data_IF_512694989573
#
_entry.id   IF_512694989573
#
_cell.length_a   1.000
_cell.length_b   1.000
_cell.length_c   1.000
_cell.angle_alpha   90.00
_cell.angle_beta   90.00
_cell.angle_gamma   90.00
#
_symmetry.space_group_name_H-M   'P 1'
#
loop_
_entity.id
_entity.type
_entity.pdbx_description
1 polymer ?
#
# COMPACT_ATOMS: atom_id res chain seq x y z
N UNK A 1 -15.04 4.55 20.42
CA UNK A 1 -14.02 3.20 20.25
C UNK A 1 -13.24 3.62 19.01
N UNK A 2 -11.78 3.64 18.72
CA UNK A 2 -11.54 4.21 17.37
C UNK A 2 -11.63 2.34 16.80
N UNK A 3 -12.36 2.83 15.47
CA UNK A 3 -12.57 1.33 14.80
C UNK A 3 -11.17 0.74 14.59
N UNK A 4 -10.92 -0.41 14.78
CA UNK A 4 -9.72 -0.98 14.23
C UNK A 4 -9.74 -1.10 12.95
N UNK A 5 -8.40 -0.80 12.11
CA UNK A 5 -7.88 -0.84 11.05
C UNK A 5 -8.62 -1.96 10.39
N UNK A 6 -8.87 -2.09 9.62
CA UNK A 6 -9.03 -3.72 8.93
C UNK A 6 -7.47 -4.43 8.51
N UNK A 7 -8.02 -5.90 9.18
CA UNK A 7 -6.64 -6.81 8.81
C UNK A 7 -5.98 -6.69 7.56
N UNK A 8 -7.01 -6.47 6.54
CA UNK A 8 -6.37 -6.14 4.96
C UNK A 8 -5.40 -5.21 4.84
N UNK A 9 -6.04 -4.12 6.23
CA UNK A 9 -5.05 -2.93 5.69
C UNK A 9 -3.72 -2.41 6.43
N UNK A 10 -3.76 -3.80 7.54
CA UNK A 10 -2.82 -3.79 8.29
C UNK A 10 -1.29 -4.42 7.74
N UNK A 11 -0.34 -3.61 7.66
CA UNK A 11 0.91 -3.31 6.91
C UNK A 11 1.58 -5.05 7.21
N UNK A 12 1.50 -4.99 8.75
CA UNK A 12 2.12 -6.45 9.50
C UNK A 12 1.17 -7.55 9.45
N UNK A 13 0.06 -7.26 9.07
CA UNK A 13 -0.39 -8.73 8.61
C UNK A 13 -0.06 -9.19 7.29
N UNK A 14 0.77 -10.09 7.48
CA UNK A 14 1.33 -11.45 6.63
C UNK A 14 0.53 -12.16 5.81
N UNK A 15 -0.78 -12.55 5.96
CA UNK A 15 -1.96 -13.04 5.71
C UNK A 15 -2.12 -13.25 4.09
N UNK A 16 -1.92 -13.88 3.23
CA UNK A 16 -2.30 -13.29 1.91
C UNK A 16 -3.52 -14.28 0.97
N UNK A 17 -3.91 -14.20 0.08
CA UNK A 17 -4.95 -14.70 -0.69
C UNK A 17 -4.51 -16.18 -0.74
N UNK A 18 -3.07 -16.27 -1.22
CA UNK A 18 -2.86 -17.68 -1.52
C UNK A 18 -2.70 -18.77 -0.54
N UNK A 19 -2.27 -18.04 0.68
CA UNK A 19 -2.20 -19.05 2.64
C UNK A 19 -4.04 -19.14 2.34
N UNK A 20 -4.78 -18.79 1.69
CA UNK A 20 -6.40 -19.73 2.13
C UNK A 20 -6.41 -20.56 2.42
N UNK A 21 -5.78 -21.43 0.81
CA UNK A 21 -5.26 -22.96 0.61
C UNK A 21 -4.97 -23.26 1.74
N UNK A 22 -3.92 -22.84 2.46
CA UNK A 22 -3.51 -23.64 4.03
C UNK A 22 -4.35 -23.87 4.92
N UNK A 23 -5.48 -22.77 4.79
CA UNK A 23 -6.78 -23.24 5.65
C UNK A 23 -8.01 -24.41 5.64
N UNK A 24 -7.36 -25.00 4.12
CA UNK A 24 -7.69 -26.52 3.54
C UNK A 24 -7.24 -27.98 4.60
N UNK A 25 -5.88 -27.19 5.21
CA UNK A 25 -5.47 -28.79 5.29
C UNK A 25 -5.48 -28.06 6.98
N UNK A 26 -5.83 -29.60 7.55
CA UNK A 26 -5.95 -29.51 9.19
C UNK A 26 -7.41 -29.25 9.65
N UNK A 27 -7.45 -28.95 11.31
CA UNK A 27 -9.01 -28.46 11.36
C UNK A 27 -8.53 -27.15 12.04
N UNK A 28 -9.09 -26.02 12.15
CA UNK A 28 -9.23 -24.98 12.34
C UNK A 28 -10.71 -24.58 13.21
N UNK A 29 -10.85 -22.94 13.94
CA UNK A 29 -11.33 -22.48 14.82
C UNK A 29 -12.56 -21.50 13.38
N UNK A 30 -13.73 -21.55 13.66
CA UNK A 30 -14.53 -20.18 12.65
C UNK A 30 -13.84 -19.26 12.90
N UNK A 31 -13.13 -18.65 13.96
CA UNK A 31 -12.77 -17.30 14.04
C UNK A 31 -11.41 -17.30 13.11
N UNK A 32 -10.63 -18.68 13.05
CA UNK A 32 -9.10 -18.38 12.80
C UNK A 32 -9.69 -18.10 11.17
N UNK A 33 -10.44 -18.56 10.83
CA UNK A 33 -11.00 -18.95 9.54
C UNK A 33 -11.23 -17.58 8.55
N UNK A 34 -11.91 -17.14 9.87
CA UNK A 34 -12.73 -15.43 9.58
C UNK A 34 -11.45 -14.62 9.07
N UNK A 35 -10.45 -14.91 10.54
CA UNK A 35 -9.12 -13.80 10.62
C UNK A 35 -9.11 -14.05 9.45
N UNK A 36 -8.61 -15.19 8.96
CA UNK A 36 -8.07 -15.09 7.38
C UNK A 36 -8.95 -14.91 5.99
N UNK A 37 -10.10 -14.98 6.55
CA UNK A 37 -11.06 -14.27 4.96
C UNK A 37 -10.75 -12.60 5.34
N UNK A 38 -10.94 -12.05 6.85
CA UNK A 38 -10.60 -10.32 6.59
C UNK A 38 -9.47 -9.71 6.40
N UNK A 39 -8.19 -10.82 6.53
CA UNK A 39 -6.89 -10.27 6.40
C UNK A 39 -6.28 -10.52 4.88
N UNK A 40 -7.17 -11.29 3.82
CA UNK A 40 -6.50 -11.70 2.87
C UNK A 40 -7.63 -10.89 1.06
N UNK A 41 -8.80 -10.91 1.61
CA UNK A 41 -9.40 -10.61 0.40
C UNK A 41 -10.53 -9.64 0.84
N UNK A 42 -11.26 -9.05 -0.51
CA UNK A 42 -12.19 -8.05 0.05
C UNK A 42 -12.84 -7.99 -1.08
N UNK A 43 -14.10 -7.45 -1.35
CA UNK A 43 -15.01 -7.34 -2.49
C UNK A 43 -15.91 -6.24 -2.96
N UNK A 44 -15.75 -5.80 -3.61
CA UNK A 44 -16.28 -4.54 -4.50
C UNK A 44 -17.69 -4.41 -5.39
N UNK A 45 -19.02 -4.22 -5.01
CA UNK A 45 -20.12 -4.19 -5.53
C UNK A 45 -20.67 -3.35 -6.79
N UNK A 46 -19.52 -3.38 -7.40
CA UNK A 46 -19.28 -2.84 -8.99
C UNK A 46 -20.68 -3.43 -9.59
N UNK A 47 -21.06 -3.25 -11.08
CA UNK A 47 -21.78 -4.07 -12.03
C UNK A 47 -21.67 -5.05 -11.93
N UNK A 48 -20.23 -5.39 -11.72
CA UNK A 48 -19.96 -6.96 -12.48
C UNK A 48 -19.72 -7.54 -10.94
N UNK A 49 -19.15 -7.16 -10.26
CA UNK A 49 -18.89 -7.33 -8.83
C UNK A 49 -17.17 -7.39 -8.94
N UNK A 50 -16.57 -7.59 -8.26
CA UNK A 50 -15.09 -7.37 -8.17
C UNK A 50 -14.57 -8.21 -6.59
N UNK A 51 -13.44 -9.17 -7.06
CA UNK A 51 -12.76 -9.50 -5.95
C UNK A 51 -11.22 -8.86 -6.07
N UNK A 52 -10.92 -8.13 -4.70
CA UNK A 52 -10.05 -7.90 -4.31
C UNK A 52 -8.85 -8.90 -3.32
N UNK A 53 -7.79 -9.30 -4.12
CA UNK A 53 -6.80 -10.57 -3.61
C UNK A 53 -5.70 -9.57 -3.31
N UNK A 54 -5.48 -9.80 -1.63
CA UNK A 54 -4.20 -9.23 -1.03
C UNK A 54 -2.67 -10.34 -1.26
N UNK A 55 -1.91 -9.83 -2.20
CA UNK A 55 -1.10 -10.20 -2.46
C UNK A 55 0.71 -9.81 -2.80
N UNK A 56 1.53 -11.01 -2.25
CA UNK A 56 2.49 -9.97 -1.92
C UNK A 56 3.77 -10.14 -3.10
N UNK A 57 4.29 -9.09 -3.76
CA UNK A 57 5.65 -8.90 -4.91
C UNK A 57 6.96 -9.39 -4.11
N UNK A 58 7.19 -10.29 -5.03
CA UNK A 58 8.92 -10.07 -5.11
C UNK A 58 10.14 -9.73 -4.04
N UNK A 59 9.77 -8.74 -4.18
CA UNK A 59 10.45 -7.43 -3.34
C UNK A 59 9.21 -7.25 -2.07
N UNK A 60 8.62 -8.24 -1.67
CA UNK A 60 8.16 -8.31 -0.26
C UNK A 60 7.09 -7.57 -0.20
N UNK A 61 6.76 -6.39 -1.47
CA UNK A 61 5.87 -5.37 -1.02
C UNK A 61 4.39 -5.96 -0.89
N UNK A 62 3.20 -5.47 -0.30
CA UNK A 62 1.89 -6.07 -0.39
C UNK A 62 1.24 -4.95 -1.54
N UNK A 63 0.46 -5.58 -2.26
CA UNK A 63 0.00 -4.97 -3.56
C UNK A 63 -1.85 -5.91 -3.62
N UNK A 64 -2.32 -5.13 -4.02
CA UNK A 64 -3.82 -6.27 -4.37
C UNK A 64 -3.98 -5.87 -5.93
N UNK A 65 -4.74 -7.13 -5.95
CA UNK A 65 -4.82 -7.83 -7.71
C UNK A 65 -6.25 -7.77 -7.39
N UNK A 66 -7.22 -7.00 -8.34
CA UNK A 66 -8.20 -6.95 -9.10
C UNK A 66 -8.63 -7.92 -10.09
N UNK A 67 -9.87 -8.95 -9.40
CA UNK A 67 -10.37 -9.93 -10.73
C UNK A 67 -11.90 -10.15 -10.00
N UNK A 68 -12.18 -10.95 -11.51
CA UNK A 68 -13.64 -11.08 -11.75
C UNK A 68 -13.98 -12.43 -10.73
N UNK A 69 -13.13 -13.02 -10.09
CA UNK A 69 -13.30 -14.58 -9.64
C UNK A 69 -12.09 -14.80 -8.27
N UNK A 70 -12.35 -15.75 -7.99
CA UNK A 70 -11.48 -16.13 -6.97
C UNK A 70 -10.34 -17.85 -7.53
N UNK A 71 -9.86 -17.40 -8.46
CA UNK A 71 -9.16 -18.18 -9.31
C UNK A 71 -7.64 -19.25 -8.24
N UNK A 72 -8.54 -20.53 -8.37
CA UNK A 72 -7.38 -21.01 -7.73
C UNK A 72 -7.71 -21.87 -6.42
N UNK A 73 -9.25 -21.46 -6.26
CA UNK A 73 -10.18 -22.29 -5.02
C UNK A 73 -11.39 -22.63 -6.20
N UNK A 74 -11.16 -23.95 -6.29
CA UNK A 74 -11.95 -25.08 -6.73
C UNK A 74 -13.21 -25.39 -5.88
N UNK A 75 -14.39 -25.54 -6.01
CA UNK A 75 -15.32 -26.52 -5.56
C UNK A 75 -14.56 -28.04 -4.42
N UNK A 76 -13.46 -28.51 -4.41
CA UNK A 76 -12.36 -29.45 -3.99
C UNK A 76 -12.36 -28.93 -2.76
N UNK A 77 -12.05 -27.60 -2.80
CA UNK A 77 -11.32 -26.89 -1.12
C UNK A 77 -12.09 -27.15 -0.41
N UNK A 78 -12.20 -27.82 0.99
CA UNK A 78 -13.25 -27.65 1.90
C UNK A 78 -12.34 -27.32 3.54
N UNK A 79 -12.28 -26.14 4.18
CA UNK A 79 -12.25 -26.13 5.55
C UNK A 79 -12.56 -27.21 6.18
N UNK A 80 -11.90 -27.87 7.09
CA UNK A 80 -12.97 -28.69 8.48
C UNK A 80 -12.91 -27.35 9.72
N UNK A 81 -14.13 -27.14 10.10
CA UNK A 81 -14.30 -26.03 11.53
C UNK A 81 -14.31 -27.30 12.44
N UNK A 82 -13.90 -27.19 13.37
CA UNK A 82 -14.25 -27.35 14.95
C UNK A 82 -15.45 -26.23 15.56
N UNK A 83 -16.70 -27.33 16.45
CA UNK A 83 -17.52 -26.64 16.90
C UNK A 83 -16.66 -26.55 18.50
N UNK A 84 -16.92 -25.20 18.95
CA UNK A 84 -17.05 -24.90 20.30
C UNK A 84 -18.20 -25.08 21.45
N UNK A 85 -18.91 -25.99 21.45
CA UNK A 85 -20.36 -26.27 21.48
C UNK A 85 -19.48 -27.21 23.19
N UNK A 86 -19.96 -27.15 23.98
CA UNK A 86 -18.90 -27.67 25.00
C UNK A 86 -19.53 -29.02 25.05
N UNK A 87 -18.88 -30.04 25.85
CA UNK A 87 -18.59 -31.29 26.63
C UNK A 87 -19.06 -31.99 25.37
N UNK A 88 -17.86 -33.58 24.96
CA UNK A 88 -17.73 -34.13 24.60
C UNK A 88 -18.38 -34.67 22.85
N UNK A 89 -18.00 -33.71 21.90
CA UNK A 89 -17.58 -34.08 21.01
C UNK A 89 -16.82 -33.44 20.05
N UNK A 90 -15.90 -33.62 19.27
CA UNK A 90 -14.69 -32.74 18.27
C UNK A 90 -15.80 -32.92 17.02
N UNK A 91 -16.82 -32.80 17.18
CA UNK A 91 -17.77 -32.25 16.26
C UNK A 91 -16.71 -31.35 15.17
N UNK A 92 -16.65 -31.62 14.00
CA UNK A 92 -16.01 -31.22 12.69
C UNK A 92 -17.28 -31.08 11.57
N UNK A 93 -17.21 -29.85 11.03
CA UNK A 93 -18.59 -29.23 10.19
C UNK A 93 -17.00 -29.41 8.71
N UNK A 94 -17.37 -29.93 7.80
CA UNK A 94 -16.81 -29.26 6.06
C UNK A 94 -17.58 -28.90 5.52
N UNK A 95 -16.79 -27.31 5.03
CA UNK A 95 -17.51 -26.18 4.46
C UNK A 95 -16.57 -25.57 3.21
N UNK A 96 -17.37 -25.95 2.04
CA UNK A 96 -16.52 -25.13 1.10
C UNK A 96 -15.92 -23.79 1.30
N UNK A 97 -14.78 -23.67 1.29
CA UNK A 97 -13.93 -22.51 1.30
C UNK A 97 -14.30 -21.14 0.55
N UNK A 98 -14.96 -21.54 -0.97
CA UNK A 98 -15.50 -20.79 -1.83
C UNK A 98 -17.06 -20.36 -0.97
N UNK A 99 -17.84 -21.39 -0.13
CA UNK A 99 -18.45 -20.62 -0.23
C UNK A 99 -18.94 -19.59 1.33
N UNK A 100 -17.59 -19.85 2.23
CA UNK A 100 -17.64 -19.26 3.30
C UNK A 100 -16.84 -17.86 2.68
N UNK A 101 -16.28 -17.85 1.80
CA UNK A 101 -15.79 -16.81 0.85
C UNK A 101 -16.77 -15.91 0.48
N UNK A 102 -17.91 -16.14 -0.04
CA UNK A 102 -19.11 -15.57 -0.69
C UNK A 102 -20.47 -14.94 0.36
N UNK A 103 -19.90 -15.97 1.71
CA UNK A 103 -20.67 -15.48 2.72
C UNK A 103 -20.33 -14.13 3.12
N UNK A 104 -18.83 -14.38 3.55
CA UNK A 104 -17.75 -12.79 3.61
C UNK A 104 -18.07 -11.76 3.16
N UNK A 105 -18.45 -12.12 1.40
CA UNK A 105 -18.60 -10.94 0.62
C UNK A 105 -20.13 -9.88 0.68
N UNK A 106 -20.57 -10.54 1.26
CA UNK A 106 -21.81 -10.00 1.78
C UNK A 106 -22.45 -9.32 2.71
N UNK A 107 -21.31 -10.22 4.22
CA UNK A 107 -21.02 -9.55 5.41
C UNK A 107 -20.03 -8.80 5.80
N UNK A 108 -19.29 -8.89 5.17
CA UNK A 108 -17.78 -8.36 6.66
C UNK A 108 -16.43 -7.76 5.67
N UNK A 109 -16.32 -8.30 4.22
CA UNK A 109 -15.59 -7.91 3.29
C UNK A 109 -16.46 -6.87 1.72
N UNK A 110 -17.49 -5.89 2.30
CA UNK A 110 -17.71 -5.78 0.74
C UNK A 110 -17.37 -3.98 1.21
N UNK A 111 -17.46 -3.60 -0.21
CA UNK A 111 -17.23 -2.47 -0.48
C UNK A 111 -17.74 -1.74 -1.22
N UNK A 112 -18.13 -0.54 -1.76
CA UNK A 112 -18.99 0.00 -2.99
C UNK A 112 -17.89 0.47 -4.30
N UNK A 113 -16.82 1.14 -3.39
CA UNK A 113 -15.67 1.62 -4.75
C UNK A 113 -14.41 0.97 -3.99
N UNK A 114 -13.06 1.63 -4.98
CA UNK A 114 -11.83 1.60 -4.22
C UNK A 114 -11.35 3.24 -4.55
N UNK A 115 -10.69 3.44 -3.32
CA UNK A 115 -10.24 4.99 -3.35
C UNK A 115 -8.50 4.70 -3.12
N UNK A 116 -7.74 5.75 -3.31
CA UNK A 116 -6.19 6.07 -2.63
C UNK A 116 -6.73 7.14 -1.38
N UNK A 117 -6.82 7.25 -0.21
CA UNK A 117 -7.37 7.53 0.63
C UNK A 117 -6.10 7.53 1.93
N UNK A 118 -5.10 8.28 1.67
CA UNK A 118 -3.80 8.59 2.54
C UNK A 118 -4.35 9.32 3.79
N UNK A 119 -3.58 9.04 4.79
CA UNK A 119 -4.17 9.43 5.90
C UNK A 119 -3.20 9.28 7.09
N UNK A 120 -2.67 10.80 7.83
CA UNK A 120 -1.72 11.04 8.65
C UNK A 120 -1.63 9.40 9.72
N UNK A 121 -0.15 9.52 10.12
CA UNK A 121 0.05 8.40 10.50
C UNK A 121 -0.60 8.08 12.34
N UNK A 122 -0.99 9.24 12.86
CA UNK A 122 -1.38 9.66 13.72
C UNK A 122 -2.83 9.39 14.19
N UNK A 123 -3.38 9.32 12.88
CA UNK A 123 -5.00 9.60 12.48
C UNK A 123 -5.41 8.58 11.68
N UNK A 124 -5.73 7.36 11.91
CA UNK A 124 -5.67 6.23 10.88
C UNK A 124 -7.17 6.53 10.40
N UNK A 125 -7.59 6.88 9.28
CA UNK A 125 -9.21 7.54 8.49
C UNK A 125 -9.29 6.13 7.71
N UNK A 126 -10.36 5.27 8.72
CA UNK A 126 -10.88 4.00 7.57
C UNK A 126 -12.31 5.09 7.52
N UNK A 127 -12.93 4.40 6.07
CA UNK A 127 -14.18 4.39 5.77
C UNK A 127 -14.43 3.07 5.23
N UNK A 128 -15.50 2.68 6.34
CA UNK A 128 -15.76 1.30 5.91
C UNK A 128 -16.57 1.21 4.59
N UNK A 129 -17.19 2.15 3.61
CA UNK A 129 -17.87 2.23 2.63
C UNK A 129 -16.71 1.96 1.32
N UNK A 130 -15.66 2.52 1.21
CA UNK A 130 -14.80 2.31 0.15
C UNK A 130 -13.61 1.64 0.30
N UNK A 131 -12.78 0.87 -0.62
CA UNK A 131 -11.72 0.12 -0.08
C UNK A 131 -10.59 1.10 -0.25
N UNK A 132 -9.57 1.41 0.74
CA UNK A 132 -8.45 2.23 1.13
C UNK A 132 -7.28 1.51 0.40
N UNK A 133 -6.60 1.71 -0.65
CA UNK A 133 -5.65 1.92 -1.24
C UNK A 133 -3.96 1.94 -0.47
N UNK A 134 -4.56 3.03 0.38
CA UNK A 134 -3.45 3.26 1.41
C UNK A 134 -3.04 2.37 2.39
N UNK A 135 -1.55 1.98 2.70
CA UNK A 135 -1.49 0.83 3.78
C UNK A 135 -0.93 1.42 5.00
N UNK A 136 -1.23 2.65 4.99
CA UNK A 136 -0.56 3.64 5.92
C UNK A 136 1.18 3.91 5.35
N UNK A 137 1.91 4.41 6.55
CA UNK A 137 3.44 4.72 6.53
C UNK A 137 4.15 3.53 6.87
N UNK A 138 5.34 3.56 6.48
CA UNK A 138 6.32 2.63 7.02
C UNK A 138 6.79 2.40 8.71
N UNK A 139 6.91 4.14 8.42
CA UNK A 139 7.65 4.31 9.36
C UNK A 139 6.34 5.37 10.61
N UNK A 140 6.44 5.01 11.61
CA UNK A 140 5.75 5.75 13.39
C UNK A 140 6.50 6.80 13.70
N UNK A 141 5.82 7.66 13.84
CA UNK A 141 6.21 8.64 14.44
C UNK A 141 7.00 8.52 15.96
N UNK A 142 8.03 9.01 16.33
CA UNK A 142 8.91 8.81 17.48
C UNK A 142 8.52 9.45 18.51
N UNK A 143 8.27 8.69 19.40
CA UNK A 143 8.18 9.26 20.82
C UNK A 143 9.18 10.32 20.97
N UNK A 144 10.54 10.32 20.91
CA UNK A 144 11.15 11.01 20.92
C UNK A 144 12.15 11.92 19.75
N UNK A 145 12.46 12.63 19.70
CA UNK A 145 13.19 13.01 18.50
C UNK A 145 14.67 13.14 18.83
N UNK A 146 15.58 12.00 18.37
CA UNK A 146 16.70 12.28 18.46
C UNK A 146 17.65 12.90 17.16
N UNK A 147 18.12 14.44 17.84
CA UNK A 147 19.50 15.19 16.99
C UNK A 147 20.05 14.64 16.37
N UNK A 148 20.80 13.28 17.16
CA UNK A 148 21.89 12.62 16.41
C UNK A 148 21.58 11.74 14.87
N UNK A 149 20.33 11.46 15.38
CA UNK A 149 20.05 10.78 13.89
C UNK A 149 19.18 11.81 12.81
N UNK A 150 18.73 12.73 13.18
CA UNK A 150 18.18 13.98 12.46
C UNK A 150 19.24 14.51 11.72
N UNK A 151 19.92 15.30 12.85
CA UNK A 151 21.22 16.24 12.51
C UNK A 151 21.71 15.66 10.81
N UNK A 152 22.00 14.47 10.80
CA UNK A 152 23.06 13.82 9.40
C UNK A 152 21.93 13.71 8.26
N UNK A 153 20.72 14.03 8.54
CA UNK A 153 19.89 13.75 7.20
C UNK A 153 19.48 15.09 6.46
N UNK A 154 19.27 16.25 8.10
CA UNK A 154 18.89 17.91 7.69
C UNK A 154 20.13 18.20 6.78
N UNK A 155 21.78 17.78 7.75
CA UNK A 155 23.03 18.32 7.24
C UNK A 155 22.90 17.78 5.61
N UNK A 156 22.83 16.53 5.20
CA UNK A 156 22.75 16.09 3.84
C UNK A 156 21.98 16.94 3.22
N UNK A 157 20.70 17.10 3.43
CA UNK A 157 19.80 18.20 2.55
C UNK A 157 20.81 19.99 2.50
N UNK A 158 21.23 20.20 3.66
CA UNK A 158 21.63 21.40 3.81
C UNK A 158 22.96 21.94 2.78
N UNK A 159 23.86 20.66 3.12
CA UNK A 159 25.31 21.14 2.45
C UNK A 159 24.94 19.85 1.10
N UNK A 160 23.94 18.79 0.53
CA UNK A 160 24.39 18.46 -0.68
C UNK A 160 23.17 18.42 -1.61
N UNK A 161 22.09 18.97 -1.30
CA UNK A 161 21.14 18.90 -2.12
C UNK A 161 21.04 20.60 -2.26
N UNK A 162 21.14 21.33 -1.14
CA UNK A 162 21.03 22.27 -1.83
C UNK A 162 22.20 23.45 -1.23
N UNK A 163 23.53 23.42 -0.95
CA UNK A 163 24.51 23.85 -1.62
C UNK A 163 24.71 25.21 -0.53
N UNK A 164 24.24 24.49 0.72
CA UNK A 164 24.09 25.79 1.74
C UNK A 164 23.37 27.06 1.80
N UNK A 165 22.01 27.07 0.42
CA UNK A 165 21.42 27.35 0.66
C UNK A 165 19.86 27.88 1.85
N UNK A 166 20.07 28.08 2.76
CA UNK A 166 18.76 28.48 4.05
C UNK A 166 17.38 28.09 3.65
N UNK A 167 17.34 29.15 2.33
CA UNK A 167 15.96 29.46 2.15
C UNK A 167 15.38 28.14 1.35
N UNK A 168 16.51 27.13 0.41
CA UNK A 168 16.27 26.18 -0.36
C UNK A 168 16.09 25.27 0.46
N UNK A 169 16.97 24.85 1.82
CA UNK A 169 17.02 23.68 2.24
C UNK A 169 15.51 24.00 3.20
N UNK A 170 15.11 24.86 3.57
CA UNK A 170 13.90 25.23 4.61
C UNK A 170 12.51 25.06 3.69
N UNK A 171 12.66 25.10 2.66
CA UNK A 171 11.46 24.55 1.35
C UNK A 171 11.50 23.51 1.40
N UNK A 172 12.35 22.49 0.55
CA UNK A 172 12.85 21.36 0.78
C UNK A 172 12.23 20.57 1.82
N UNK A 173 12.54 20.65 3.03
CA UNK A 173 12.68 20.25 4.30
C UNK A 173 10.95 20.25 5.02
N UNK A 174 9.96 21.33 4.34
CA UNK A 174 8.82 21.71 4.83
C UNK A 174 8.14 20.81 3.77
N UNK A 175 8.65 20.45 2.36
CA UNK A 175 8.12 19.95 1.17
C UNK A 175 7.95 18.31 1.64
N UNK A 176 8.84 18.28 2.19
CA UNK A 176 9.33 16.72 2.53
C UNK A 176 8.45 16.22 4.24
N UNK A 177 8.32 17.29 4.59
CA UNK A 177 7.27 17.11 6.01
C UNK A 177 5.46 17.14 5.41
N UNK A 178 6.06 17.73 4.67
CA UNK A 178 4.02 18.19 3.71
C UNK A 178 3.67 16.93 3.52
N UNK A 179 4.38 15.97 2.66
CA UNK A 179 3.81 14.61 2.18
C UNK A 179 3.74 13.66 3.18
N UNK A 180 3.71 13.78 4.65
CA UNK A 180 3.59 12.85 5.58
C UNK A 180 2.76 13.37 6.65
N UNK A 181 2.16 14.82 6.65
CA UNK A 181 1.54 15.41 7.42
C UNK A 181 0.42 16.19 7.05
N UNK A 182 0.32 16.19 5.82
CA UNK A 182 -0.90 16.31 4.93
C UNK A 182 -1.13 15.24 3.58
N UNK A 183 -1.28 14.31 3.80
CA UNK A 183 -1.01 12.95 3.37
C UNK A 183 -2.67 13.10 2.31
N UNK A 184 -3.30 13.48 2.40
CA UNK A 184 -4.54 13.67 1.68
C UNK A 184 -4.39 14.70 0.45
N UNK A 185 -3.57 15.70 0.99
CA UNK A 185 -3.17 17.00 0.02
C UNK A 185 -2.33 16.69 -1.08
N UNK A 186 -2.01 17.40 -2.05
CA UNK A 186 -0.92 17.29 -2.86
C UNK A 186 -0.28 18.52 -3.08
N UNK A 187 1.38 18.10 -3.12
CA UNK A 187 2.04 19.11 -2.73
C UNK A 187 1.60 20.86 -3.96
N UNK A 188 1.53 20.31 -5.06
CA UNK A 188 1.29 20.57 -6.32
C UNK A 188 2.50 21.47 -7.31
N UNK A 189 3.26 21.09 -6.68
CA UNK A 189 4.76 20.98 -7.13
C UNK A 189 5.98 20.06 -7.18
N UNK A 190 7.08 19.79 -8.35
CA UNK A 190 7.79 18.91 -8.12
C UNK A 190 9.25 19.21 -8.03
N UNK A 191 10.02 18.31 -7.51
CA UNK A 191 11.57 18.70 -6.87
C UNK A 191 12.43 18.20 -8.11
N UNK A 192 13.48 19.06 -9.33
CA UNK A 192 14.24 19.14 -10.01
C UNK A 192 15.35 19.05 -9.10
N UNK A 193 16.15 17.68 -9.35
CA UNK A 193 17.66 17.73 -8.72
C UNK A 193 18.82 17.87 -10.04
N UNK A 194 19.60 18.73 -10.55
CA UNK A 194 20.29 18.21 -11.48
C UNK A 194 21.84 18.23 -11.02
N UNK A 195 22.58 17.37 -10.75
CA UNK A 195 23.95 17.03 -11.11
C UNK A 195 24.64 16.20 -11.78
N UNK A 196 26.06 16.10 -11.26
CA UNK A 196 26.76 14.81 -12.20
C UNK A 196 26.08 14.10 -11.21
N UNK A 197 26.57 12.13 -12.06
CA UNK A 197 25.72 11.01 -11.04
C UNK A 197 26.80 10.43 -9.64
N UNK A 198 26.10 10.33 -9.30
CA UNK A 198 27.36 10.03 -7.61
C UNK A 198 27.27 11.07 -6.89
N UNK A 199 26.44 12.27 -6.85
CA UNK A 199 26.38 13.23 -5.69
C UNK A 199 25.20 12.92 -4.58
N UNK A 200 24.69 11.65 -4.16
CA UNK A 200 24.22 11.43 -3.32
C UNK A 200 22.57 12.36 -3.42
N UNK A 201 22.07 12.11 -4.59
CA UNK A 201 20.59 12.73 -4.71
C UNK A 201 19.89 11.47 -4.49
N UNK A 202 20.05 10.20 -4.58
CA UNK A 202 18.84 9.13 -4.01
C UNK A 202 19.07 8.37 -2.86
N UNK A 203 20.02 8.69 -2.18
CA UNK A 203 20.28 8.55 -0.83
C UNK A 203 19.63 8.76 0.09
N UNK A 204 18.49 10.00 0.45
CA UNK A 204 17.54 10.39 0.83
C UNK A 204 16.31 10.34 0.16
N UNK A 205 15.92 10.29 -0.97
CA UNK A 205 14.57 10.06 -1.84
C UNK A 205 14.62 8.21 -1.92
N UNK A 206 15.45 6.99 -1.31
CA UNK A 206 15.61 5.68 -1.57
C UNK A 206 15.21 5.61 0.28
N UNK A 207 15.76 6.43 0.93
CA UNK A 207 16.03 6.05 2.24
C UNK A 207 14.29 6.66 2.78
N UNK A 208 13.48 7.86 2.18
CA UNK A 208 11.92 8.19 2.50
C UNK A 208 11.14 7.16 1.82
N UNK A 209 11.20 6.59 0.16
CA UNK A 209 10.38 5.67 -0.47
C UNK A 209 10.25 4.77 0.63
N UNK A 210 11.75 3.95 0.78
CA UNK A 210 11.39 2.57 1.12
C UNK A 210 11.21 2.47 3.22
N UNK A 211 11.60 3.54 3.79
CA UNK A 211 11.75 3.62 5.13
C UNK A 211 10.83 4.19 6.16
N UNK A 212 10.37 5.42 5.16
CA UNK A 212 9.20 6.02 5.60
C UNK A 212 7.95 5.85 5.05
N UNK A 213 7.68 6.25 3.72
CA UNK A 213 6.51 5.84 3.02
C UNK A 213 6.10 4.39 2.67
N UNK A 214 7.25 3.73 2.81
CA UNK A 214 6.82 2.20 2.08
C UNK A 214 6.63 1.84 0.77
N UNK A 215 7.42 0.89 -0.11
CA UNK A 215 7.27 0.52 -1.30
C UNK A 215 5.95 0.17 -1.88
N UNK A 216 5.11 0.26 -1.06
CA UNK A 216 3.76 0.50 -1.24
C UNK A 216 3.47 1.38 -1.92
N UNK A 217 3.34 2.65 -1.12
CA UNK A 217 3.16 4.19 -1.28
C UNK A 217 4.46 4.67 -2.12
N UNK A 218 5.28 4.13 -3.07
CA UNK A 218 5.88 4.83 -3.64
C UNK A 218 6.53 4.28 -5.03
N UNK A 219 7.13 5.34 -5.66
CA UNK A 219 7.72 4.36 -7.32
C UNK A 219 8.83 5.24 -7.12
N UNK A 220 9.84 4.02 -7.56
CA UNK A 220 11.42 4.96 -8.34
C UNK A 220 11.10 4.22 -9.76
N UNK A 221 11.80 5.06 -10.73
CA UNK A 221 11.91 4.10 -12.24
C UNK A 221 12.54 5.32 -12.81
N UNK A 222 13.35 5.16 -13.79
CA UNK A 222 13.97 5.48 -15.37
C UNK A 222 13.69 5.91 -16.48
N UNK A 223 11.93 4.97 -16.28
CA UNK A 223 11.27 5.09 -17.65
C UNK A 223 10.15 6.21 -17.37
N UNK A 224 9.79 7.00 -18.14
CA UNK A 224 9.00 8.39 -18.15
C UNK A 224 7.53 7.46 -18.56
N UNK A 225 8.00 6.40 -19.23
CA UNK A 225 6.62 5.90 -20.12
C UNK A 225 5.89 4.75 -18.77
N UNK A 226 6.68 4.23 -17.64
CA UNK A 226 5.72 4.05 -16.36
C UNK A 226 4.87 4.91 -15.76
N UNK A 227 5.15 6.17 -15.93
CA UNK A 227 4.48 7.60 -15.51
C UNK A 227 3.50 7.58 -16.41
N UNK A 228 3.96 8.15 -18.04
CA UNK A 228 3.00 9.21 -18.71
C UNK A 228 2.67 7.99 -19.93
N UNK A 229 3.10 7.04 -20.01
CA UNK A 229 2.42 5.76 -21.01
C UNK A 229 0.98 5.62 -20.96
N UNK A 230 0.43 5.08 -21.54
CA UNK A 230 -0.92 4.47 -22.00
C UNK A 230 -1.03 3.66 -20.54
N UNK A 231 -0.50 2.84 -19.92
CA UNK A 231 -0.30 1.84 -19.03
C UNK A 231 -0.02 2.80 -17.26
N UNK A 232 -0.84 3.28 -16.94
CA UNK A 232 -0.06 4.10 -15.73
C UNK A 232 -0.54 3.30 -14.58
N UNK A 233 -0.68 1.94 -14.40
CA UNK A 233 -1.00 1.51 -13.38
C UNK A 233 -0.17 1.26 -12.17
N UNK A 234 1.08 1.83 -12.48
CA UNK A 234 2.38 1.50 -11.41
C UNK A 234 1.92 2.92 -10.60
N UNK A 235 1.72 3.84 -10.92
CA UNK A 235 1.69 5.05 -10.39
C UNK A 235 -0.04 5.05 -9.51
N UNK A 236 -0.56 4.46 -9.46
CA UNK A 236 -1.69 4.04 -9.25
C UNK A 236 -2.04 4.03 -7.27
N UNK A 237 -2.03 4.94 -6.55
CA UNK A 237 -1.65 4.70 -5.11
C UNK A 237 -0.41 5.37 -4.64
N UNK A 238 0.11 6.02 -5.38
CA UNK A 238 1.58 6.37 -4.98
C UNK A 238 1.64 7.79 -4.23
N UNK A 239 2.42 7.91 -3.16
CA UNK A 239 2.06 9.26 -2.47
C UNK A 239 3.95 9.90 -3.33
N UNK A 240 4.68 9.16 -3.79
CA UNK A 240 6.05 10.05 -3.86
C UNK A 240 6.79 8.99 -5.37
N UNK A 241 7.12 9.72 -6.56
CA UNK A 241 7.05 9.54 -7.66
C UNK A 241 8.74 9.80 -7.63
N UNK A 242 9.58 8.81 -7.76
CA UNK A 242 11.15 9.58 -8.37
C UNK A 242 11.63 9.36 -9.35
N UNK A 243 11.28 10.14 -10.30
CA UNK A 243 11.85 9.98 -12.18
C UNK A 243 13.66 10.13 -11.87
N UNK A 244 14.10 8.95 -12.09
CA UNK A 244 15.72 8.96 -12.57
C UNK A 244 16.00 9.44 -13.86
N UNK A 245 17.05 10.11 -14.22
CA UNK A 245 17.54 10.40 -15.35
C UNK A 245 16.58 10.30 -16.36
N UNK A 246 15.52 11.39 -16.62
CA UNK A 246 14.75 11.82 -17.54
C UNK A 246 15.41 12.47 -19.03
N UNK A 247 16.23 11.40 -19.25
CA UNK A 247 16.90 11.88 -20.66
C UNK A 247 15.95 11.81 -21.94
N UNK A 248 15.32 13.04 -22.06
CA UNK A 248 14.21 13.23 -23.06
C UNK A 248 14.74 14.24 -24.25
N UNK A 249 14.58 13.60 -24.95
CA UNK A 249 14.49 14.92 -26.58
C UNK A 249 13.33 15.65 -26.72
N UNK A 250 13.45 16.54 -27.24
CA UNK A 250 12.25 17.98 -26.71
C UNK A 250 11.16 17.52 -27.72
N UNK A 251 11.08 16.32 -28.58
CA UNK A 251 9.89 14.98 -28.97
C UNK A 251 9.25 14.65 -27.84
N UNK A 252 9.74 14.32 -27.19
CA UNK A 252 9.11 12.85 -26.30
C UNK A 252 8.58 13.70 -25.07
N UNK A 253 8.76 14.77 -24.93
CA UNK A 253 8.23 16.00 -24.07
C UNK A 253 7.02 16.74 -24.35
N UNK A 254 7.04 16.82 -25.35
CA UNK A 254 5.96 17.39 -25.99
C UNK A 254 4.47 16.50 -26.31
N UNK A 255 4.95 15.16 -26.16
CA UNK A 255 3.77 13.99 -26.62
C UNK A 255 3.56 13.55 -25.46
N UNK A 256 4.19 13.99 -24.25
CA UNK A 256 3.98 13.52 -22.72
C UNK A 256 3.45 14.54 -21.83
N UNK A 257 3.78 15.80 -22.02
CA UNK A 257 3.29 16.62 -21.59
C UNK A 257 1.55 16.76 -21.91
N UNK A 258 0.89 16.46 -22.79
CA UNK A 258 -0.23 16.90 -23.70
C UNK A 258 -0.78 15.50 -22.80
N UNK A 259 -0.46 14.38 -22.33
CA UNK A 259 -1.07 13.52 -20.78
C UNK A 259 -1.06 14.07 -19.78
N UNK A 260 -0.62 15.32 -19.13
CA UNK A 260 -0.55 15.63 -18.19
C UNK A 260 -1.17 16.83 -17.91
N UNK A 261 -2.24 17.45 -18.95
CA UNK A 261 -3.15 18.09 -18.85
C UNK A 261 -4.63 16.95 -18.48
#
# INVERSE_FOLDING_TARGET
MAAQVPAIFNPNNRFFYDDLLKKCVGTHTKESVNSAILASVAFITTKSGMWIRKKKAYNGSIYFEFAADLKGISTKHKVIIRSDTGEDSDVTTSTKLKDLLLQASIAKICYTDVNFMPYPPNAPKYNPEFFNLFLGFRAQPAERIKPNLVNPIIRHVHEVWCAEDKQLTTYILNWLAFLIQNPDKKPGTAIIMRSPPRCGKNILTDFIGERILGRENFLSTTRLEDVMGRFNAAVRAKKLIILNECDMSGKEWHGANNRLK
#
